data_IF_267667147980
#
_entry.id   IF_267667147980
#
_cell.length_a   1.000
_cell.length_b   1.000
_cell.length_c   1.000
_cell.angle_alpha   90.00
_cell.angle_beta   90.00
_cell.angle_gamma   90.00
#
_symmetry.space_group_name_H-M   'P 1'
#
loop_
_entity.id
_entity.type
_entity.pdbx_description
1 polymer ?
#
# COMPACT_ATOMS: atom_id res chain seq x y z
N UNK A 1 12.21 -19.48 -22.67
CA UNK A 1 11.32 -18.71 -21.89
C UNK A 1 10.98 -19.11 -20.28
N UNK A 2 11.64 -18.18 -19.64
CA UNK A 2 11.35 -18.68 -17.69
C UNK A 2 10.12 -18.78 -17.57
N UNK A 3 9.77 -20.04 -17.20
CA UNK A 3 8.52 -20.35 -16.08
C UNK A 3 8.16 -19.40 -15.15
N UNK A 4 8.00 -17.97 -15.33
CA UNK A 4 7.67 -17.21 -13.98
C UNK A 4 6.62 -18.33 -13.26
N UNK A 5 7.16 -18.62 -12.16
CA UNK A 5 5.99 -18.98 -11.05
C UNK A 5 4.61 -18.28 -10.83
N UNK A 6 3.35 -18.25 -10.57
CA UNK A 6 2.34 -17.90 -10.74
C UNK A 6 2.84 -16.97 -9.25
N UNK A 7 3.60 -17.93 -8.51
CA UNK A 7 3.56 -17.03 -6.80
C UNK A 7 4.34 -15.27 -7.46
N UNK A 8 5.64 -15.45 -8.14
CA UNK A 8 6.29 -14.63 -8.69
C UNK A 8 5.36 -13.10 -9.32
N UNK A 9 4.74 -13.72 -10.10
CA UNK A 9 3.98 -13.05 -10.77
C UNK A 9 2.84 -12.28 -10.28
N UNK A 10 2.18 -13.03 -9.28
CA UNK A 10 1.28 -12.23 -8.26
C UNK A 10 1.90 -11.21 -7.38
N UNK A 11 3.46 -11.31 -7.29
CA UNK A 11 3.96 -10.24 -5.84
C UNK A 11 4.18 -9.55 -7.17
N UNK A 12 4.80 -9.62 -8.46
CA UNK A 12 5.34 -8.42 -9.50
C UNK A 12 4.07 -7.65 -9.63
N UNK A 13 2.63 -8.34 -9.91
CA UNK A 13 1.47 -7.75 -9.74
C UNK A 13 1.36 -7.01 -8.74
N UNK A 14 1.27 -7.12 -7.95
CA UNK A 14 1.05 -6.42 -6.47
C UNK A 14 2.17 -5.26 -6.46
N UNK A 15 3.18 -5.37 -6.65
CA UNK A 15 4.00 -4.17 -6.31
C UNK A 15 3.62 -2.91 -7.62
N UNK A 16 2.92 -3.23 -8.74
CA UNK A 16 2.24 -2.50 -9.70
C UNK A 16 1.11 -1.95 -9.23
N UNK A 17 0.60 -2.77 -8.92
CA UNK A 17 -0.79 -2.32 -7.95
C UNK A 17 -0.43 -1.23 -6.82
N UNK A 18 0.89 -1.41 -6.10
CA UNK A 18 1.05 -0.64 -5.23
C UNK A 18 1.22 1.10 -5.34
N UNK A 19 2.38 0.66 -6.75
CA UNK A 19 2.79 2.30 -7.13
C UNK A 19 1.83 2.85 -7.39
N UNK A 20 0.45 1.96 -8.41
CA UNK A 20 -0.66 3.16 -9.09
C UNK A 20 -1.19 3.78 -7.81
N UNK A 21 -1.58 2.48 -6.21
CA UNK A 21 -2.09 3.13 -5.01
C UNK A 21 -1.35 4.30 -4.71
N UNK A 22 0.20 4.09 -4.80
CA UNK A 22 1.16 5.55 -4.38
C UNK A 22 0.97 6.72 -5.08
N UNK A 23 0.98 6.74 -6.35
CA UNK A 23 0.42 7.65 -6.94
C UNK A 23 -1.05 8.24 -6.97
N UNK A 24 -1.79 7.65 -6.04
CA UNK A 24 -3.19 8.11 -5.78
C UNK A 24 -2.86 9.13 -4.67
N UNK A 25 -4.26 9.52 -4.14
CA UNK A 25 -4.67 10.48 -3.24
C UNK A 25 -4.84 9.50 -1.94
N UNK A 26 -3.78 9.86 -0.80
CA UNK A 26 -4.04 9.15 0.30
C UNK A 26 -4.32 10.16 1.86
N UNK A 27 -4.07 11.26 1.32
CA UNK A 27 -4.05 12.45 2.37
C UNK A 27 -4.55 13.59 2.05
N UNK A 28 -5.61 14.75 2.88
CA UNK A 28 -6.57 15.31 2.28
C UNK A 28 -5.88 16.51 3.11
N UNK A 29 -5.81 18.12 2.96
CA UNK A 29 -5.56 18.95 3.53
C UNK A 29 -6.83 19.79 3.48
N UNK A 30 -7.59 20.51 3.89
CA UNK A 30 -9.10 20.95 4.06
C UNK A 30 -8.71 22.27 4.21
N UNK A 31 -9.25 23.40 3.70
CA UNK A 31 -9.45 24.96 4.02
C UNK A 31 -10.74 25.38 3.51
N UNK A 32 -10.82 26.27 4.58
CA UNK A 32 -12.25 26.67 4.56
C UNK A 32 -12.47 28.10 3.71
N UNK A 33 -13.25 27.70 2.08
CA UNK A 33 -13.21 28.48 1.10
C UNK A 33 -14.54 28.39 0.04
N UNK A 34 -14.60 29.29 -1.46
CA UNK A 34 -15.89 29.37 -2.12
C UNK A 34 -15.83 28.22 -3.03
N UNK A 35 -16.51 27.83 -3.78
CA UNK A 35 -15.92 27.38 -5.21
C UNK A 35 -15.65 28.16 -6.15
N UNK A 36 -15.93 29.75 -6.02
CA UNK A 36 -15.09 30.54 -6.78
C UNK A 36 -13.42 30.86 -6.50
N UNK A 37 -13.45 30.80 -5.39
CA UNK A 37 -12.29 31.37 -4.25
C UNK A 37 -11.19 29.77 -4.40
N UNK A 38 -11.55 28.57 -4.87
CA UNK A 38 -11.23 27.37 -5.01
C UNK A 38 -10.15 27.79 -6.46
N UNK A 39 -8.78 27.52 -6.27
CA UNK A 39 -7.92 27.47 -7.88
C UNK A 39 -6.91 26.10 -6.94
N UNK A 40 -6.72 25.75 -8.32
CA UNK A 40 -5.51 24.95 -8.52
C UNK A 40 -4.35 24.77 -7.88
N UNK A 41 -3.61 23.79 -7.09
CA UNK A 41 -3.94 22.90 -6.78
C UNK A 41 -5.20 22.26 -6.38
N UNK A 42 -5.84 22.89 -5.63
CA UNK A 42 -6.88 22.39 -4.87
C UNK A 42 -7.87 22.07 -5.34
N UNK A 43 -8.36 21.25 -4.94
CA UNK A 43 -9.71 20.98 -5.63
C UNK A 43 -11.12 21.14 -4.46
N UNK A 44 -12.19 21.73 -5.45
CA UNK A 44 -13.56 21.78 -4.46
C UNK A 44 -14.07 20.14 -4.27
N UNK A 45 -14.35 20.31 -2.72
CA UNK A 45 -14.91 19.13 -2.25
C UNK A 45 -16.22 19.26 -2.17
N UNK A 46 -17.00 20.27 -1.96
CA UNK A 46 -17.88 20.95 -1.82
C UNK A 46 -18.34 21.14 0.01
N UNK A 47 -19.23 21.74 0.14
CA UNK A 47 -19.47 22.16 1.55
C UNK A 47 -18.94 23.04 2.53
N UNK A 48 -18.39 24.41 1.65
CA UNK A 48 -17.34 25.14 1.80
C UNK A 48 -16.01 24.89 1.97
N UNK A 49 -15.67 23.57 1.55
CA UNK A 49 -14.18 23.58 1.41
C UNK A 49 -13.19 22.93 0.16
N UNK A 50 -12.50 23.79 0.38
CA UNK A 50 -11.47 23.22 -0.76
C UNK A 50 -10.40 22.22 -0.17
N UNK A 51 -9.64 21.05 -1.04
CA UNK A 51 -9.10 20.34 -0.55
C UNK A 51 -7.81 20.36 -0.90
N UNK A 52 -6.53 19.85 -0.48
CA UNK A 52 -5.09 19.61 -1.39
C UNK A 52 -5.02 18.26 -0.96
N UNK A 53 -4.90 17.50 -2.03
CA UNK A 53 -5.18 15.84 -2.49
C UNK A 53 -3.59 15.59 -2.01
N UNK A 54 -2.94 15.21 -1.38
CA UNK A 54 -1.45 14.14 -1.59
C UNK A 54 -1.38 13.01 -1.77
N UNK A 55 -0.30 12.52 -2.30
CA UNK A 55 0.36 11.08 -2.82
C UNK A 55 1.29 10.82 -2.30
N UNK A 56 2.09 9.58 -1.23
CA UNK A 56 3.06 9.02 -0.90
C UNK A 56 4.03 9.54 -1.87
N UNK A 57 3.82 9.04 -3.42
CA UNK A 57 4.75 9.55 -4.21
C UNK A 57 5.33 10.92 -4.45
N UNK A 58 4.34 11.71 -3.86
CA UNK A 58 5.14 13.43 -4.00
C UNK A 58 5.77 13.01 -3.24
N UNK A 59 5.17 12.95 -1.81
CA UNK A 59 5.50 13.17 -0.67
C UNK A 59 7.61 12.36 -0.09
N UNK A 60 7.37 11.05 -0.90
CA UNK A 60 8.43 10.47 -1.24
C UNK A 60 9.57 11.75 -1.66
N UNK A 61 9.26 12.20 -2.85
CA UNK A 61 10.24 12.83 -3.54
C UNK A 61 10.47 14.39 -2.98
N UNK A 62 9.49 14.65 -2.15
CA UNK A 62 10.07 15.84 -1.29
C UNK A 62 10.78 15.70 0.11
N UNK A 63 11.38 14.29 0.68
CA UNK A 63 11.48 13.90 1.44
C UNK A 63 12.96 13.59 0.99
N UNK A 64 12.99 13.73 -0.43
CA UNK A 64 14.47 13.14 -0.74
C UNK A 64 15.56 13.97 -0.59
N UNK A 65 14.50 15.96 -0.48
CA UNK A 65 15.27 16.96 -0.91
C UNK A 65 15.11 17.77 0.49
N UNK A 66 14.75 17.38 1.14
CA UNK A 66 14.54 18.12 2.71
C UNK A 66 15.12 17.57 3.79
N UNK A 67 16.20 17.28 4.30
CA UNK A 67 16.72 17.11 5.05
C UNK A 67 16.48 17.05 6.69
N UNK A 68 16.15 17.93 7.50
CA UNK A 68 15.38 17.90 8.60
C UNK A 68 14.08 17.15 8.80
N UNK A 69 13.26 17.72 7.62
CA UNK A 69 11.95 17.13 7.58
C UNK A 69 11.43 15.76 7.24
N UNK A 70 12.91 15.11 6.81
CA UNK A 70 12.51 13.24 6.48
C UNK A 70 12.04 12.58 7.11
N UNK A 71 11.76 12.97 8.87
CA UNK A 71 11.58 11.61 8.97
C UNK A 71 10.07 11.25 9.31
N UNK A 72 9.35 12.42 9.46
CA UNK A 72 7.88 12.71 8.88
C UNK A 72 7.64 12.59 8.07
N UNK A 73 8.30 12.62 6.77
CA UNK A 73 7.59 12.85 5.32
C UNK A 73 7.99 10.36 5.68
N UNK A 74 8.85 9.95 5.94
CA UNK A 74 9.00 8.77 5.74
C UNK A 74 8.22 7.95 6.43
N UNK A 75 7.59 8.60 7.84
CA UNK A 75 6.93 7.61 8.39
C UNK A 75 5.30 7.67 7.30
N UNK A 76 4.74 8.75 7.14
CA UNK A 76 3.60 9.11 5.84
C UNK A 76 3.86 8.18 4.41
N UNK A 77 4.82 8.18 4.15
CA UNK A 77 5.39 6.88 2.98
C UNK A 77 5.37 5.66 3.45
N UNK A 78 5.59 5.34 4.70
CA UNK A 78 5.93 4.07 5.33
C UNK A 78 4.96 2.82 4.91
N UNK A 79 3.57 3.05 4.27
CA UNK A 79 3.02 1.81 4.02
C UNK A 79 3.05 2.03 2.48
N UNK A 80 3.89 2.10 2.04
CA UNK A 80 4.46 2.06 0.63
C UNK A 80 5.64 1.67 0.74
N UNK A 81 6.55 2.33 1.42
CA UNK A 81 8.11 2.15 1.16
C UNK A 81 8.23 0.50 1.94
N UNK A 82 7.47 -0.18 3.17
CA UNK A 82 7.72 -1.20 3.49
C UNK A 82 7.53 -2.61 2.87
N UNK A 83 5.88 -2.50 1.94
CA UNK A 83 5.57 -3.70 1.22
C UNK A 83 6.29 -3.74 0.23
N UNK A 84 6.95 -2.05 -0.57
CA UNK A 84 7.47 -2.62 -1.73
C UNK A 84 8.97 -3.46 -1.45
N UNK A 85 10.07 -2.79 -0.25
CA UNK A 85 11.14 -3.13 -0.06
C UNK A 85 10.60 -5.01 0.50
N UNK A 86 10.48 -5.30 1.16
CA UNK A 86 10.02 -6.42 1.15
C UNK A 86 9.41 -7.53 0.71
N UNK A 87 8.94 -6.76 -0.55
CA UNK A 87 8.52 -7.74 -1.73
C UNK A 87 9.94 -8.08 -2.66
N UNK A 88 10.46 -6.70 -2.80
CA UNK A 88 11.31 -7.15 -3.97
C UNK A 88 12.57 -8.02 -3.18
N UNK A 89 12.82 -8.06 -1.68
CA UNK A 89 13.48 -9.13 -1.14
C UNK A 89 13.19 -10.46 -1.12
N UNK A 90 12.13 -10.66 -1.04
CA UNK A 90 11.07 -12.19 -1.06
C UNK A 90 11.48 -12.45 -2.70
N UNK A 91 11.41 -11.34 -3.93
CA UNK A 91 11.84 -11.54 -5.10
C UNK A 91 13.58 -11.89 -5.22
N UNK A 92 14.26 -11.85 -4.40
CA UNK A 92 16.13 -11.47 -4.37
C UNK A 92 16.21 -12.98 -3.78
N UNK A 93 15.26 -13.56 -2.78
CA UNK A 93 15.74 -14.59 -2.11
C UNK A 93 14.41 -14.78 -1.44
N UNK A 94 14.00 -16.59 -0.99
CA UNK A 94 12.55 -16.97 0.09
C UNK A 94 13.13 -17.33 1.20
N UNK A 95 13.40 -16.02 2.02
CA UNK A 95 14.30 -16.88 3.54
C UNK A 95 12.84 -16.59 4.43
N UNK A 96 12.41 -17.65 5.45
CA UNK A 96 11.33 -17.86 6.31
C UNK A 96 10.99 -16.49 7.02
N UNK A 97 12.56 -15.51 7.58
CA UNK A 97 12.34 -14.26 8.08
C UNK A 97 12.05 -13.38 7.46
N UNK A 98 12.18 -13.02 6.34
CA UNK A 98 12.01 -12.08 4.99
C UNK A 98 10.42 -12.09 4.74
N UNK A 99 9.81 -13.53 4.70
CA UNK A 99 8.65 -13.65 4.62
C UNK A 99 7.73 -13.47 5.70
N UNK A 100 7.97 -13.66 7.12
CA UNK A 100 7.76 -13.54 7.54
C UNK A 100 7.60 -11.78 7.94
N UNK A 101 8.49 -10.91 7.87
CA UNK A 101 8.90 -9.46 8.11
C UNK A 101 7.85 -8.84 6.49
N UNK A 102 7.98 -9.64 5.65
CA UNK A 102 6.43 -9.28 4.56
C UNK A 102 5.23 -9.35 4.63
N UNK A 103 4.61 -10.84 5.27
CA UNK A 103 3.25 -10.28 5.92
C UNK A 103 3.32 -9.33 6.86
N UNK A 104 3.99 -8.76 7.46
CA UNK A 104 4.22 -7.70 8.72
C UNK A 104 3.82 -6.13 8.14
N UNK A 105 4.79 -6.11 6.55
CA UNK A 105 5.01 -5.02 6.22
C UNK A 105 3.56 -4.93 5.29
N UNK A 106 3.01 -5.82 4.72
CA UNK A 106 1.51 -5.49 3.88
C UNK A 106 0.42 -5.61 4.98
N UNK A 107 0.08 -6.20 5.77
CA UNK A 107 -0.45 -6.36 7.19
C UNK A 107 -0.44 -5.00 7.78
N UNK A 108 0.87 -4.04 8.13
CA UNK A 108 0.56 -3.12 8.95
C UNK A 108 0.70 -1.85 7.67
N UNK A 109 0.64 -1.80 6.20
CA UNK A 109 0.25 -0.93 5.29
C UNK A 109 -1.07 -0.68 4.85
N UNK A 110 -1.37 -1.96 5.01
CA UNK A 110 -3.79 -2.39 4.41
C UNK A 110 -3.97 -1.82 6.01
N UNK A 111 -3.40 -2.04 7.51
CA UNK A 111 -3.97 -1.64 8.52
C UNK A 111 -4.05 0.05 8.83
N UNK A 112 -2.52 0.79 8.17
CA UNK A 112 -2.58 2.45 8.29
C UNK A 112 -3.84 2.87 6.62
N UNK A 113 -3.51 2.19 5.87
CA UNK A 113 -4.54 2.57 4.86
C UNK A 113 -6.01 3.07 5.22
N UNK A 114 -6.46 1.05 5.87
CA UNK A 114 -7.63 1.52 6.41
C UNK A 114 -7.77 2.51 7.50
N UNK A 115 -7.00 2.89 8.05
CA UNK A 115 -7.38 4.04 9.37
C UNK A 115 -7.29 5.25 8.86
N UNK A 116 -6.88 5.61 7.78
CA UNK A 116 -6.81 6.62 7.10
C UNK A 116 -7.95 7.29 5.88
N UNK A 117 -8.24 5.90 5.40
CA UNK A 117 -9.63 5.47 4.90
C UNK A 117 -10.79 5.84 5.15
N UNK A 118 -10.96 5.46 6.27
CA UNK A 118 -12.21 4.81 7.35
C UNK A 118 -11.97 6.70 8.14
N UNK A 119 -10.67 7.14 8.67
CA UNK A 119 -10.97 8.10 9.27
C UNK A 119 -10.88 9.68 8.80
N UNK A 120 -10.75 9.60 7.56
CA UNK A 120 -10.73 11.08 6.40
C UNK A 120 -12.27 11.06 6.28
N UNK A 121 -12.89 9.54 5.49
CA UNK A 121 -14.27 9.55 5.72
C UNK A 121 -15.17 9.86 6.82
N UNK A 122 -15.12 9.14 7.83
CA UNK A 122 -15.85 9.80 9.19
C UNK A 122 -15.50 11.22 9.19
N UNK A 123 -15.11 12.39 9.03
CA UNK A 123 -14.29 13.55 9.17
C UNK A 123 -15.29 14.73 7.51
N UNK A 124 -14.42 13.37 6.97
CA UNK A 124 -15.24 14.61 5.58
C UNK A 124 -15.64 13.31 4.25
N UNK A 125 -17.04 13.15 4.39
CA UNK A 125 -17.44 12.19 3.85
C UNK A 125 -17.26 12.56 2.11
N UNK A 126 -17.16 13.59 1.53
CA UNK A 126 -17.11 14.18 0.06
C UNK A 126 -15.74 13.79 -0.01
N UNK A 127 -14.79 13.73 0.69
CA UNK A 127 -13.00 13.11 -0.33
C UNK A 127 -12.82 11.59 0.00
N UNK A 128 -12.58 11.16 -1.90
CA UNK A 128 -12.51 10.07 -1.86
C UNK A 128 -10.90 10.34 -2.08
N UNK A 129 -10.47 9.32 -0.92
CA UNK A 129 -8.90 8.87 -1.22
C UNK A 129 -8.74 7.49 -1.30
N UNK A 130 -8.84 7.53 -2.83
CA UNK A 130 -8.94 5.92 -3.60
C UNK A 130 -7.66 5.53 -3.68
N UNK A 131 -6.41 6.26 -3.65
CA UNK A 131 -4.86 5.91 -3.16
C UNK A 131 -4.95 4.72 -1.86
N UNK A 132 -5.61 5.32 -0.67
CA UNK A 132 -5.31 4.64 -0.19
C UNK A 132 -6.40 2.94 -0.10
N UNK A 133 -7.51 3.85 -0.43
CA UNK A 133 -8.48 2.36 -0.31
C UNK A 133 -8.37 1.18 -1.00
N UNK A 134 -7.01 1.52 -2.38
CA UNK A 134 -6.76 0.63 -3.26
C UNK A 134 -5.72 0.00 -2.56
N UNK A 135 -4.78 0.54 -2.14
CA UNK A 135 -3.73 -0.16 -1.24
C UNK A 135 -4.06 -0.68 -0.24
N UNK A 136 -5.46 -0.95 0.82
CA UNK A 136 -5.82 -1.60 1.66
C UNK A 136 -6.14 -3.26 0.48
N UNK A 137 -6.97 -3.18 -0.25
CA UNK A 137 -7.15 -4.27 -1.07
C UNK A 137 -6.24 -4.90 -1.95
N UNK A 138 -5.36 -4.52 -2.48
CA UNK A 138 -3.76 -4.75 -2.77
C UNK A 138 -3.15 -5.56 -1.63
N UNK A 139 -3.41 -5.31 -0.68
CA UNK A 139 -2.51 -5.42 1.03
C UNK A 139 -3.41 -7.09 1.27
N UNK A 140 -4.69 -6.94 1.29
CA UNK A 140 -5.27 -8.14 1.48
C UNK A 140 -4.92 -9.13 0.42
N UNK A 141 -5.54 -9.04 -0.60
CA UNK A 141 -4.74 -9.75 -1.98
C UNK A 141 -3.69 -10.11 -1.46
N UNK A 142 -2.47 -9.16 -1.32
CA UNK A 142 -1.29 -10.30 -1.15
C UNK A 142 -0.85 -11.20 -0.05
N UNK A 143 -1.54 -10.59 1.33
CA UNK A 143 -1.68 -11.37 1.98
C UNK A 143 -2.42 -12.84 2.21
N UNK A 144 -3.69 -12.81 1.13
CA UNK A 144 -4.55 -13.89 0.89
C UNK A 144 -3.25 -14.81 0.01
N UNK A 145 -2.67 -14.53 -0.92
CA UNK A 145 -1.70 -15.02 -2.02
C UNK A 145 -0.41 -15.62 -1.36
N UNK A 146 -0.13 -14.80 -0.30
CA UNK A 146 1.24 -15.24 0.22
C UNK A 146 0.56 -16.69 1.49
N UNK A 147 -0.36 -17.03 2.10
CA UNK A 147 -0.98 -17.54 3.14
C UNK A 147 -1.43 -18.91 2.52
N UNK A 148 -1.93 -18.62 1.12
CA UNK A 148 -2.92 -20.17 0.31
C UNK A 148 -1.73 -20.45 -0.32
N UNK A 149 -0.33 -19.71 -1.03
CA UNK A 149 0.62 -20.24 -1.45
C UNK A 149 1.45 -21.65 -0.24
N UNK A 150 1.67 -20.73 0.93
CA UNK A 150 2.03 -21.11 2.00
C UNK A 150 0.95 -22.91 2.38
N UNK A 151 -0.11 -22.35 2.46
CA UNK A 151 -0.99 -23.52 2.79
C UNK A 151 -0.55 -24.66 1.86
N UNK A 152 -0.88 -24.47 0.51
CA UNK A 152 -0.34 -25.70 -0.95
C UNK A 152 1.00 -26.10 -0.59
N UNK A 153 2.05 -25.70 -0.18
CA UNK A 153 3.27 -25.95 -0.30
C UNK A 153 3.22 -27.07 1.18
N UNK A 154 2.57 -26.94 2.60
CA UNK A 154 1.83 -27.71 3.54
C UNK A 154 1.69 -28.76 3.07
N UNK A 155 0.96 -28.49 2.36
CA UNK A 155 -0.56 -29.93 1.82
C UNK A 155 0.70 -30.73 0.75
N UNK A 156 1.36 -30.08 0.09
CA UNK A 156 1.82 -31.16 -0.93
C UNK A 156 3.32 -31.89 0.05
N UNK A 157 3.77 -31.63 0.93
CA UNK A 157 4.66 -32.03 2.04
C UNK A 157 3.96 -33.08 2.36
N UNK A 158 2.57 -33.23 2.90
CA UNK A 158 1.89 -34.51 4.03
C UNK A 158 1.37 -35.26 2.99
N UNK A 159 1.20 -34.76 1.71
CA UNK A 159 0.80 -35.99 0.93
C UNK A 159 1.86 -37.02 0.41
N UNK A 160 2.96 -36.09 0.25
CA UNK A 160 4.29 -37.20 -0.31
C UNK A 160 4.91 -38.19 0.82
N UNK A 161 4.49 -37.31 2.38
CA UNK A 161 4.60 -38.90 3.51
C UNK A 161 3.52 -39.63 3.77
N UNK A 162 2.65 -39.84 3.25
CA UNK A 162 1.62 -40.98 3.18
C UNK A 162 1.55 -41.49 1.99
N UNK A 163 2.52 -41.60 0.96
CA UNK A 163 2.87 -42.29 0.15
C UNK A 163 3.79 -43.06 0.27
N UNK A 164 4.72 -42.77 1.31
CA UNK A 164 6.29 -43.13 1.31
C UNK A 164 6.00 -44.39 2.90
N UNK A 165 4.81 -44.20 3.72
CA UNK A 165 4.40 -45.58 4.29
C UNK A 165 3.93 -46.29 4.21
#
# INVERSE_FOLDING_TARGET
MSRVSLKTAGRVAGLILLVVAALGPWFADTHPATAETCSAPLVWVGGGYCACLWSPAQRLGLAANMGQSAPLELVLCLPVILPFASTLLLLLGERRGVWIGHLWAWGLAGAYSLIWLVGVWHIHPMIWQWGAGLCAVVAAGMLTLELLAARRTRRGAAGETDCLS
#
